data_IF_873542482579
#
_entry.id   IF_873542482579
#
_cell.length_a   1.000
_cell.length_b   1.000
_cell.length_c   1.000
_cell.angle_alpha   90.00
_cell.angle_beta   90.00
_cell.angle_gamma   90.00
#
_symmetry.space_group_name_H-M   'P 1'
#
loop_
_entity.id
_entity.type
_entity.pdbx_description
1 polymer ?
#
# COMPACT_ATOMS: atom_id res chain seq x y z
N UNK A 1 1.86 13.08 10.23
CA UNK A 1 0.72 12.55 8.95
C UNK A 1 0.07 12.49 9.44
N UNK A 2 -1.25 12.08 9.25
CA UNK A 2 -2.38 10.92 8.98
C UNK A 2 -2.47 10.39 8.07
N UNK A 3 -2.13 11.13 6.49
CA UNK A 3 -1.99 10.05 5.52
C UNK A 3 -0.43 10.48 4.60
N UNK A 4 0.06 9.17 4.28
CA UNK A 4 1.02 9.49 3.37
C UNK A 4 0.66 9.07 2.25
N UNK A 5 0.69 9.69 0.65
CA UNK A 5 0.17 8.94 -0.37
C UNK A 5 1.63 8.93 -1.34
N UNK A 6 1.73 7.95 -1.62
CA UNK A 6 2.82 7.17 -2.81
C UNK A 6 2.36 7.04 -3.88
N UNK A 7 3.34 8.00 -4.98
CA UNK A 7 3.53 7.23 -6.11
C UNK A 7 4.52 6.60 -6.95
N UNK A 8 4.38 5.48 -7.43
CA UNK A 8 5.46 4.47 -7.41
C UNK A 8 5.32 4.17 -9.09
N UNK A 9 7.04 4.18 -9.74
CA UNK A 9 6.72 3.50 -10.89
C UNK A 9 6.57 2.02 -10.71
N UNK A 10 5.80 1.44 -12.41
CA UNK A 10 5.72 0.07 -12.55
C UNK A 10 6.68 -0.86 -12.32
N UNK A 11 8.27 -0.13 -11.98
CA UNK A 11 9.44 -0.72 -12.35
C UNK A 11 9.92 -0.81 -10.68
N UNK A 12 8.89 -0.80 -9.48
CA UNK A 12 9.73 -0.47 -8.78
C UNK A 12 9.68 -2.29 -8.35
N UNK A 13 10.23 -2.96 -7.64
CA UNK A 13 9.62 -4.42 -6.78
C UNK A 13 8.74 -4.50 -5.42
N UNK A 14 8.60 -5.21 -5.45
CA UNK A 14 8.05 -5.51 -3.67
C UNK A 14 8.94 -5.17 -2.38
N UNK A 15 10.06 -5.53 -2.59
CA UNK A 15 10.96 -4.92 -1.82
C UNK A 15 10.84 -3.51 -1.60
N UNK A 16 10.51 -2.73 -2.69
CA UNK A 16 10.31 -1.24 -2.15
C UNK A 16 9.41 -1.01 -1.41
N UNK A 17 8.11 -1.51 -1.71
CA UNK A 17 6.79 -1.32 -0.78
C UNK A 17 7.05 -2.08 0.26
N UNK A 18 7.69 -2.78 0.39
CA UNK A 18 8.13 -3.28 2.16
C UNK A 18 8.96 -2.50 3.00
N UNK A 19 9.96 -1.75 1.93
CA UNK A 19 10.55 -0.69 3.26
C UNK A 19 9.22 0.49 3.38
N UNK A 20 8.66 0.72 2.40
CA UNK A 20 7.97 1.99 2.77
C UNK A 20 6.74 1.07 3.72
N UNK A 21 6.42 0.34 3.67
CA UNK A 21 5.43 -0.67 4.99
C UNK A 21 5.55 -0.47 6.12
N UNK A 22 7.37 -0.77 6.29
CA UNK A 22 8.20 -0.88 7.24
C UNK A 22 8.40 0.28 8.16
N UNK A 23 8.67 1.16 7.19
CA UNK A 23 8.43 2.88 7.44
C UNK A 23 7.32 3.68 8.37
N UNK A 24 6.49 2.95 7.96
CA UNK A 24 5.04 3.53 7.85
C UNK A 24 4.69 2.92 9.35
N UNK A 25 5.12 1.88 9.76
CA UNK A 25 5.08 1.45 10.86
C UNK A 25 5.43 2.49 12.44
N UNK A 26 6.36 2.96 12.38
CA UNK A 26 6.80 4.14 12.79
C UNK A 26 6.21 5.81 12.68
N UNK A 27 6.23 6.32 11.45
CA UNK A 27 5.66 7.36 11.51
C UNK A 27 4.22 7.49 10.46
N UNK A 28 3.46 6.42 10.56
CA UNK A 28 1.63 6.84 10.91
C UNK A 28 1.40 6.77 12.42
N UNK A 29 0.47 7.61 12.44
CA UNK A 29 -0.24 8.11 13.78
C UNK A 29 -1.34 6.67 13.53
N UNK A 30 -1.69 6.63 14.49
CA UNK A 30 -2.40 5.19 14.94
C UNK A 30 -3.85 5.22 13.96
N UNK A 31 -4.49 6.21 13.29
CA UNK A 31 -5.37 6.04 12.34
C UNK A 31 -4.69 6.32 10.93
N UNK A 32 -3.93 6.57 10.71
CA UNK A 32 -2.59 6.83 9.35
C UNK A 32 -2.70 6.10 8.18
N UNK A 33 -3.07 6.83 7.80
CA UNK A 33 -2.97 5.12 6.12
C UNK A 33 -1.74 5.82 5.00
N UNK A 34 -1.75 4.57 4.31
CA UNK A 34 -0.66 5.15 3.10
C UNK A 34 -1.78 4.72 2.09
N UNK A 35 -1.09 5.13 1.16
CA UNK A 35 -1.78 5.36 -0.53
C UNK A 35 -0.86 4.95 -1.23
N UNK A 36 -0.80 3.26 -2.17
CA UNK A 36 0.27 3.22 -3.22
C UNK A 36 -0.78 3.29 -4.64
N UNK A 37 -0.44 4.26 -5.57
CA UNK A 37 -0.47 4.12 -6.54
C UNK A 37 0.14 2.74 -7.19
N UNK A 38 -0.32 2.08 -7.76
CA UNK A 38 0.30 0.81 -8.16
C UNK A 38 -0.07 0.18 -9.62
N UNK A 39 0.74 -0.94 -9.98
CA UNK A 39 0.49 -1.32 -11.55
C UNK A 39 -0.45 -2.60 -11.04
N UNK A 40 -1.20 -3.22 -12.86
CA UNK A 40 -2.53 -3.26 -12.06
C UNK A 40 -2.25 -4.85 -11.82
N UNK A 41 -1.37 -5.40 -12.26
CA UNK A 41 -0.73 -6.73 -12.13
C UNK A 41 -0.12 -7.00 -10.62
N UNK A 42 0.01 -6.14 -9.81
CA UNK A 42 0.77 -6.32 -8.85
C UNK A 42 -0.34 -5.94 -7.63
N UNK A 43 -1.60 -5.74 -7.64
CA UNK A 43 -2.20 -6.09 -6.88
C UNK A 43 -2.28 -6.84 -5.57
N UNK A 44 -2.48 -8.08 -6.01
CA UNK A 44 -2.55 -9.52 -5.55
C UNK A 44 -1.05 -9.52 -4.01
N UNK A 45 -0.42 -8.89 -5.07
CA UNK A 45 1.31 -9.21 -4.35
C UNK A 45 0.87 -8.47 -2.83
N UNK A 46 0.79 -7.18 -3.52
CA UNK A 46 1.01 -6.25 -2.19
C UNK A 46 0.10 -6.06 -1.49
N UNK A 47 -1.07 -6.90 -1.48
CA UNK A 47 -2.02 -7.38 -0.44
C UNK A 47 -1.37 -7.98 0.39
N UNK A 48 -0.83 -9.01 -0.30
CA UNK A 48 -0.68 -10.00 0.70
C UNK A 48 0.62 -9.84 1.79
N UNK A 49 1.62 -9.28 1.00
CA UNK A 49 2.86 -8.35 1.08
C UNK A 49 1.79 -7.33 2.80
N UNK A 50 1.43 -6.36 2.41
CA UNK A 50 1.43 -5.76 3.30
C UNK A 50 0.32 -6.42 4.90
N UNK A 51 -1.07 -7.49 4.41
CA UNK A 51 -1.19 -8.07 5.46
C UNK A 51 -0.31 -8.92 6.48
N UNK A 52 1.04 -9.47 5.56
CA UNK A 52 1.88 -9.92 6.60
C UNK A 52 2.83 -8.78 7.55
N UNK A 53 2.32 -8.15 6.87
CA UNK A 53 3.39 -6.95 7.88
C UNK A 53 2.32 -6.06 8.73
N UNK A 54 1.40 -6.76 8.72
CA UNK A 54 0.48 -6.06 10.18
C UNK A 54 -0.88 -5.13 9.35
N UNK A 55 -0.96 -4.71 8.31
CA UNK A 55 -1.60 -3.59 7.80
C UNK A 55 -2.90 -4.27 7.43
N UNK A 56 -4.04 -3.50 7.51
CA UNK A 56 -5.18 -3.67 6.54
C UNK A 56 -4.77 -3.18 5.55
N UNK A 57 -5.61 -3.98 4.43
CA UNK A 57 -5.32 -3.07 3.08
C UNK A 57 -6.67 -3.49 1.96
N UNK A 58 -6.85 -2.91 1.16
CA UNK A 58 -8.01 -2.51 0.66
C UNK A 58 -7.44 -1.86 -1.17
N UNK A 59 -7.71 -2.78 -1.49
CA UNK A 59 -7.79 -2.26 -3.34
C UNK A 59 -8.22 -1.63 -3.74
N UNK A 60 -7.92 -0.94 -5.08
CA UNK A 60 -8.79 0.23 -5.21
C UNK A 60 -8.69 -0.56 -6.72
N UNK A 61 -9.84 -0.62 -7.42
CA UNK A 61 -9.63 -0.08 -9.16
C UNK A 61 -10.07 1.13 -10.14
N UNK A 62 -9.76 1.21 -11.02
CA UNK A 62 -10.01 2.27 -11.51
C UNK A 62 -11.65 2.03 -12.15
N UNK A 63 -12.25 2.83 -13.10
CA UNK A 63 -13.43 2.58 -14.32
C UNK A 63 -13.27 1.37 -14.78
N UNK A 64 -12.12 0.59 -15.38
CA UNK A 64 -12.00 -0.18 -16.04
C UNK A 64 -11.80 -1.35 -15.32
N UNK A 65 -12.06 -1.52 -14.03
CA UNK A 65 -11.53 -2.96 -13.41
C UNK A 65 -10.41 -2.86 -13.13
N UNK A 66 -9.19 -2.30 -13.37
CA UNK A 66 -8.17 -2.97 -13.52
C UNK A 66 -7.76 -2.16 -11.96
N UNK A 67 -6.88 -2.59 -10.99
CA UNK A 67 -6.19 -2.77 -9.89
C UNK A 67 -5.02 -1.67 -10.05
N UNK A 68 -5.68 -0.12 -8.94
CA UNK A 68 -4.64 1.08 -9.60
C UNK A 68 -4.27 0.98 -7.86
N UNK A 69 -4.83 1.20 -6.87
CA UNK A 69 -4.37 1.89 -5.68
C UNK A 69 -4.72 1.03 -4.51
N UNK A 70 -3.98 0.87 -3.50
CA UNK A 70 -3.84 -0.29 -2.28
C UNK A 70 -3.91 0.96 -0.93
N UNK A 71 -4.67 1.26 -0.49
CA UNK A 71 -4.98 1.93 0.62
C UNK A 71 -4.50 0.52 1.85
N UNK A 72 -3.45 1.22 2.63
CA UNK A 72 -3.07 0.36 4.10
C UNK A 72 -3.38 1.32 5.29
N UNK A 73 -3.95 0.51 6.32
CA UNK A 73 -3.81 0.96 7.68
C UNK A 73 -3.22 0.25 8.43
N UNK A 74 -2.96 0.53 9.72
CA UNK A 74 -2.41 -0.32 10.80
C UNK A 74 -3.24 -1.02 11.54
N UNK A 75 -3.17 -2.33 11.51
CA UNK A 75 -4.12 -2.81 12.64
C UNK A 75 -3.74 -2.59 14.15
N UNK A 76 -4.64 -2.47 14.99
CA UNK A 76 -4.53 -1.80 16.68
C UNK A 76 -4.41 -3.51 16.77
#
# INVERSE_FOLDING_TARGET
EPEIALFVSDHFPLLFYSKIAHIGKSALKPKGQLFFEIHYDQGNAIMALLHEMGYHAELRQDIYGKDRMVRASLKN
#
